data_IF_238340187228
#
_entry.id   IF_238340187228
#
_cell.length_a   1.000
_cell.length_b   1.000
_cell.length_c   1.000
_cell.angle_alpha   90.00
_cell.angle_beta   90.00
_cell.angle_gamma   90.00
#
_symmetry.space_group_name_H-M   'P 1'
#
loop_
_entity.id
_entity.type
_entity.pdbx_description
1 polymer ?
#
# COMPACT_ATOMS: atom_id res chain seq x y z
N UNK A 1 17.89 16.03 0.08
CA UNK A 1 16.51 16.10 -0.01
C UNK A 1 16.45 14.76 0.25
N UNK A 2 15.88 14.36 1.11
CA UNK A 2 15.53 12.58 1.50
C UNK A 2 14.28 12.43 0.45
N UNK A 3 14.62 11.49 -0.57
CA UNK A 3 13.77 11.14 -1.70
C UNK A 3 13.18 10.47 -0.96
N UNK A 4 13.07 9.35 0.28
CA UNK A 4 11.91 8.78 0.63
C UNK A 4 11.34 9.69 1.74
N UNK A 5 11.25 10.73 2.67
CA UNK A 5 10.73 11.92 3.15
C UNK A 5 9.52 12.58 2.23
N UNK A 6 9.38 12.10 0.72
CA UNK A 6 8.55 12.72 -0.01
C UNK A 6 7.23 11.91 -0.11
N UNK A 7 7.46 10.48 0.21
CA UNK A 7 6.67 9.51 -0.17
C UNK A 7 5.36 9.36 1.09
N UNK A 8 5.70 9.85 2.46
CA UNK A 8 4.43 10.11 3.23
C UNK A 8 4.00 11.64 3.71
N UNK A 9 4.84 12.00 2.44
CA UNK A 9 3.34 13.73 2.66
C UNK A 9 2.01 13.68 2.07
N UNK A 10 1.54 14.31 3.32
CA UNK A 10 0.00 14.15 3.20
C UNK A 10 -0.20 15.15 2.25
N UNK A 11 0.16 16.02 1.88
CA UNK A 11 0.05 16.65 0.69
C UNK A 11 -0.33 16.14 -0.48
N UNK A 12 0.56 15.26 -0.56
CA UNK A 12 0.42 14.19 -2.00
C UNK A 12 -0.58 13.15 -2.15
N UNK A 13 -0.65 12.72 -1.10
CA UNK A 13 -1.86 12.05 -0.78
C UNK A 13 -3.23 12.87 -0.94
N UNK A 14 -3.22 14.17 -0.47
CA UNK A 14 -4.55 14.89 -0.87
C UNK A 14 -5.18 14.89 -2.03
N UNK A 15 -4.43 14.77 -2.99
CA UNK A 15 -4.98 14.94 -4.87
C UNK A 15 -5.64 13.91 -5.14
N UNK A 16 -5.96 12.68 -4.07
CA UNK A 16 -6.20 11.55 -4.56
C UNK A 16 -8.14 11.26 -4.07
N UNK A 17 -8.74 12.71 -3.22
CA UNK A 17 -10.16 12.46 -2.53
C UNK A 17 -10.39 13.57 -3.28
N UNK A 18 -11.44 13.35 -4.05
CA UNK A 18 -12.60 14.14 -4.69
C UNK A 18 -13.53 14.64 -4.02
N UNK A 19 -13.74 16.35 -3.85
CA UNK A 19 -14.04 16.98 -2.52
C UNK A 19 -15.18 16.75 -2.71
N UNK A 20 -16.51 16.09 -3.51
CA UNK A 20 -17.60 16.03 -3.05
C UNK A 20 -18.84 14.74 -2.96
N UNK A 21 -17.96 13.87 -2.54
CA UNK A 21 -18.42 12.24 -2.37
C UNK A 21 -17.59 11.99 -0.60
N UNK A 22 -17.37 12.25 0.01
CA UNK A 22 -16.87 12.39 0.99
C UNK A 22 -16.93 13.57 2.05
N UNK A 23 -17.72 13.30 3.38
CA UNK A 23 -16.74 14.17 4.48
C UNK A 23 -15.61 14.19 4.35
N UNK A 24 -15.37 15.36 4.92
CA UNK A 24 -13.52 15.57 5.67
C UNK A 24 -13.16 14.56 6.30
N UNK A 25 -13.83 14.02 7.35
CA UNK A 25 -13.65 13.41 8.25
C UNK A 25 -13.05 11.86 7.29
N UNK A 26 -14.11 11.46 6.55
CA UNK A 26 -13.94 9.83 5.69
C UNK A 26 -12.83 9.99 4.97
N UNK A 27 -12.68 11.49 4.39
CA UNK A 27 -11.14 11.53 3.19
C UNK A 27 -9.79 11.26 4.34
N UNK A 28 -10.24 11.96 5.66
CA UNK A 28 -8.78 12.08 6.17
C UNK A 28 -8.29 10.64 7.18
N UNK A 29 -9.45 9.96 7.51
CA UNK A 29 -9.42 8.54 8.22
C UNK A 29 -8.98 7.52 6.46
N UNK A 30 -9.65 7.52 5.50
CA UNK A 30 -9.06 6.75 4.49
C UNK A 30 -7.38 6.99 4.47
N UNK A 31 -6.64 8.30 4.14
CA UNK A 31 -6.11 9.22 3.70
C UNK A 31 -4.92 8.31 5.27
N UNK A 32 -5.65 8.02 6.24
CA UNK A 32 -4.41 7.77 7.29
C UNK A 32 -4.52 6.83 7.40
N UNK A 33 -5.06 5.82 6.96
CA UNK A 33 -5.45 4.37 6.47
C UNK A 33 -4.26 3.95 5.36
N UNK A 34 -3.58 4.80 4.20
CA UNK A 34 -3.03 4.26 3.79
C UNK A 34 -1.58 4.86 3.59
N UNK A 35 -1.55 6.04 4.64
CA UNK A 35 -0.49 6.40 5.12
C UNK A 35 0.12 5.93 6.01
N UNK A 36 -0.58 5.75 7.22
CA UNK A 36 -0.12 4.43 8.30
C UNK A 36 0.38 3.24 7.37
N UNK A 37 -0.22 2.47 6.68
CA UNK A 37 0.34 1.42 5.87
C UNK A 37 1.79 1.98 5.42
N UNK A 38 1.79 2.67 4.75
CA UNK A 38 3.59 3.26 3.71
C UNK A 38 4.32 3.64 4.63
N UNK A 39 3.60 4.39 5.44
CA UNK A 39 4.86 4.58 6.79
C UNK A 39 5.33 3.47 7.44
N UNK A 40 4.35 2.90 8.28
CA UNK A 40 4.88 1.37 9.44
C UNK A 40 4.92 -0.19 8.33
N UNK A 41 5.01 0.01 7.09
CA UNK A 41 5.09 -1.22 6.50
C UNK A 41 5.99 -0.59 5.08
N UNK A 42 6.24 0.48 4.75
CA UNK A 42 7.16 0.41 3.62
C UNK A 42 8.31 1.64 3.71
N UNK A 43 8.25 2.08 4.38
CA UNK A 43 8.96 2.92 4.84
C UNK A 43 10.77 2.56 5.32
N UNK A 44 10.38 2.00 6.08
CA UNK A 44 11.41 1.01 7.04
C UNK A 44 12.54 0.08 5.78
N UNK A 45 11.60 -0.23 4.15
CA UNK A 45 12.36 -1.02 3.61
C UNK A 45 13.64 -0.30 2.88
N UNK A 46 13.20 0.91 3.00
CA UNK A 46 14.14 2.69 2.23
C UNK A 46 15.26 2.39 2.96
N UNK A 47 15.86 1.71 4.31
CA UNK A 47 16.56 2.18 5.49
C UNK A 47 17.21 0.68 5.71
N UNK A 48 16.53 -0.12 4.92
CA UNK A 48 17.39 -1.29 5.10
C UNK A 48 19.22 -1.74 5.27
N UNK A 49 19.59 -1.03 4.47
CA UNK A 49 20.47 -1.07 3.69
C UNK A 49 21.52 -0.62 5.31
N UNK A 50 21.30 0.49 5.50
CA UNK A 50 21.79 1.19 6.84
C UNK A 50 21.28 0.98 8.30
N UNK A 51 19.98 0.86 8.44
CA UNK A 51 19.68 0.62 9.50
C UNK A 51 19.00 -0.41 10.16
N UNK A 52 18.93 -1.79 9.05
CA UNK A 52 18.48 -2.95 9.15
C UNK A 52 16.87 -2.72 9.05
N UNK A 53 16.31 -3.95 9.02
CA UNK A 53 14.52 -4.14 9.19
C UNK A 53 13.98 -4.96 10.34
N UNK A 54 13.18 -4.24 11.30
CA UNK A 54 12.29 -4.99 11.83
C UNK A 54 10.86 -4.79 11.30
N UNK A 55 9.76 -5.17 11.03
CA UNK A 55 8.47 -5.22 10.83
C UNK A 55 7.80 -6.30 10.90
N UNK A 56 6.80 -6.38 11.64
CA UNK A 56 5.73 -7.03 12.07
C UNK A 56 4.89 -7.33 10.77
N UNK A 57 4.62 -8.18 10.65
CA UNK A 57 3.85 -8.88 9.45
C UNK A 57 2.47 -8.90 9.72
N UNK A 58 1.16 -8.89 8.71
CA UNK A 58 -0.30 -9.02 9.42
C UNK A 58 -0.52 -9.84 10.13
N UNK A 59 0.01 -11.24 9.60
CA UNK A 59 -0.15 -12.58 10.84
C UNK A 59 0.46 -12.59 12.11
N UNK A 60 1.03 -11.25 12.33
CA UNK A 60 1.56 -11.44 13.74
C UNK A 60 3.08 -11.89 13.70
N UNK A 61 3.78 -12.09 12.34
CA UNK A 61 4.92 -12.85 12.66
C UNK A 61 6.10 -11.30 12.22
N UNK A 62 7.15 -11.54 12.58
CA UNK A 62 7.82 -10.73 12.18
C UNK A 62 9.37 -10.64 10.66
N UNK A 63 9.45 -9.99 10.26
CA UNK A 63 10.76 -9.64 9.51
C UNK A 63 11.90 -8.95 9.67
N UNK A 64 12.73 -9.86 10.03
CA UNK A 64 14.08 -9.18 10.39
C UNK A 64 15.49 -8.72 9.88
N UNK A 65 15.82 -8.18 9.07
CA UNK A 65 16.89 -8.10 8.45
C UNK A 65 18.19 -7.34 9.37
N UNK A 66 19.09 -7.61 9.69
CA UNK A 66 20.21 -7.26 9.51
C UNK A 66 20.74 -6.50 8.38
N UNK A 67 21.29 -5.07 8.88
CA UNK A 67 21.95 -4.08 7.49
C UNK A 67 22.32 -5.07 6.71
N UNK A 68 22.16 -4.94 5.37
CA UNK A 68 22.60 -5.81 4.63
C UNK A 68 21.79 -5.19 2.64
N UNK A 69 22.99 -5.72 1.80
CA UNK A 69 22.04 -5.42 0.46
C UNK A 69 20.73 -5.76 0.27
N UNK A 70 19.83 -5.03 -0.55
CA UNK A 70 18.48 -5.04 -1.04
C UNK A 70 18.66 -6.03 -1.79
N UNK A 71 19.07 -7.46 -2.20
CA UNK A 71 18.55 -8.63 -2.84
C UNK A 71 18.44 -9.57 -2.31
N UNK A 72 18.20 -10.79 -3.09
CA UNK A 72 17.76 -11.97 -2.70
C UNK A 72 16.81 -12.25 -1.69
N UNK A 73 16.78 -12.71 -0.19
CA UNK A 73 15.62 -12.95 0.49
C UNK A 73 15.11 -11.83 0.81
N UNK A 74 15.81 -10.42 1.52
CA UNK A 74 15.15 -9.68 1.43
C UNK A 74 14.10 -8.79 0.51
N UNK A 75 14.70 -8.80 -0.71
CA UNK A 75 13.96 -8.46 -1.98
C UNK A 75 12.74 -9.88 -2.18
N UNK A 76 12.56 -10.92 -2.17
CA UNK A 76 11.77 -11.79 -2.07
C UNK A 76 10.53 -11.75 -1.09
N UNK A 77 11.32 -11.09 0.29
CA UNK A 77 10.12 -10.93 1.47
C UNK A 77 9.34 -9.70 1.31
N UNK A 78 9.61 -8.57 0.17
CA UNK A 78 8.96 -7.51 0.17
C UNK A 78 8.26 -7.33 -1.04
N UNK A 79 8.01 -8.54 -2.39
CA UNK A 79 7.45 -8.92 -3.01
C UNK A 79 6.60 -10.19 -2.41
N UNK A 80 6.70 -10.57 -1.68
CA UNK A 80 5.87 -11.92 -0.96
C UNK A 80 4.21 -11.57 -1.19
N UNK A 81 3.46 -12.14 -1.48
CA UNK A 81 2.32 -11.48 -1.97
C UNK A 81 1.43 -12.04 -0.50
N UNK A 82 1.65 -12.44 0.76
CA UNK A 82 1.60 -12.64 1.74
C UNK A 82 1.79 -11.44 2.81
N UNK A 83 2.78 -10.26 2.33
CA UNK A 83 3.34 -9.36 2.81
C UNK A 83 2.02 -7.95 3.15
N UNK A 84 2.19 -7.43 1.93
CA UNK A 84 1.20 -6.00 1.52
C UNK A 84 -0.10 -6.33 1.80
N UNK A 85 -0.85 -6.88 0.82
CA UNK A 85 -1.97 -7.54 0.49
C UNK A 85 -2.78 -8.18 1.89
N UNK A 86 -2.41 -8.25 2.72
CA UNK A 86 -3.17 -8.95 3.31
C UNK A 86 -3.43 -7.26 4.40
N UNK A 87 -2.84 -6.47 4.46
CA UNK A 87 -3.01 -5.17 4.90
C UNK A 87 -4.41 -4.58 3.85
N UNK A 88 -3.88 -4.52 2.83
CA UNK A 88 -4.87 -3.89 1.51
C UNK A 88 -6.34 -4.50 1.33
N UNK A 89 -6.27 -5.87 1.90
CA UNK A 89 -7.60 -6.55 2.34
C UNK A 89 -8.75 -6.24 3.34
N UNK A 90 -7.68 -6.08 4.18
CA UNK A 90 -8.06 -5.39 5.34
C UNK A 90 -9.31 -4.37 5.17
N UNK A 91 -8.33 -2.74 4.31
CA UNK A 91 -8.66 -2.03 4.58
C UNK A 91 -10.04 -1.89 3.48
N UNK A 92 -9.54 -2.52 2.19
CA UNK A 92 -10.89 -2.55 1.47
C UNK A 92 -12.39 -3.60 2.08
N UNK A 93 -11.73 -4.27 2.77
CA UNK A 93 -13.26 -5.52 3.48
C UNK A 93 -13.77 -4.32 4.57
N UNK A 94 -12.87 -3.82 5.72
CA UNK A 94 -13.41 -2.68 6.58
C UNK A 94 -14.42 -1.79 5.78
N UNK A 95 -14.09 -0.65 4.58
CA UNK A 95 -14.57 -0.04 3.90
C UNK A 95 -15.95 -0.12 3.04
N UNK A 96 -15.75 -1.49 2.12
CA UNK A 96 -17.07 -2.01 1.69
C UNK A 96 -18.01 -2.17 2.88
N UNK A 97 -17.45 -2.70 3.68
CA UNK A 97 -18.66 -3.12 5.27
C UNK A 97 -19.62 -1.74 5.08
N UNK A 98 -18.54 -0.47 5.77
CA UNK A 98 -19.14 0.78 5.92
C UNK A 98 -20.09 1.19 4.65
N UNK A 99 -19.31 0.74 3.91
CA UNK A 99 -20.60 1.40 2.18
C UNK A 99 -21.52 0.15 1.99
N UNK A 100 -22.44 -0.34 2.99
CA UNK A 100 -23.18 -0.98 2.73
C UNK A 100 -24.46 0.08 2.45
N UNK A 101 -24.46 1.35 2.88
CA UNK A 101 -25.86 1.74 3.37
C UNK A 101 -25.15 2.93 2.29
N UNK A 102 -24.42 3.13 1.62
CA UNK A 102 -24.08 4.61 0.91
C UNK A 102 -25.34 3.66 -0.70
N UNK A 103 -25.36 5.19 -1.42
CA UNK A 103 -26.06 5.14 -2.64
C UNK A 103 -24.64 4.36 -3.54
N UNK A 104 -25.20 4.56 -4.75
CA UNK A 104 -24.42 3.68 -5.82
C UNK A 104 -22.88 4.89 -6.39
N UNK A 105 -23.60 6.36 -6.49
CA UNK A 105 -22.59 7.02 -6.91
C UNK A 105 -21.24 7.13 -5.81
N UNK A 106 -21.56 6.75 -4.18
CA UNK A 106 -20.95 7.26 -3.22
C UNK A 106 -19.99 5.72 -2.97
N UNK A 107 -20.77 5.08 -3.74
CA UNK A 107 -19.67 3.78 -3.38
C UNK A 107 -18.62 3.61 -4.98
N UNK A 108 -18.94 4.14 -6.04
CA UNK A 108 -18.25 4.19 -6.78
C UNK A 108 -17.00 5.47 -6.56
N UNK A 109 -17.40 6.48 -6.09
CA UNK A 109 -15.96 7.67 -5.40
C UNK A 109 -15.45 6.57 -4.36
N UNK A 110 -15.96 5.74 -3.71
CA UNK A 110 -15.32 4.98 -2.06
C UNK A 110 -13.98 3.96 -3.42
N UNK A 111 -14.44 3.73 -4.59
CA UNK A 111 -13.63 2.38 -5.39
C UNK A 111 -12.46 3.43 -5.84
N UNK A 112 -13.08 4.39 -6.38
CA UNK A 112 -11.65 4.97 -6.55
C UNK A 112 -10.96 5.72 -6.11
N UNK A 113 -11.12 6.24 -5.03
CA UNK A 113 -10.50 6.64 -3.69
C UNK A 113 -9.78 5.40 -3.54
N UNK A 114 -9.97 4.36 -2.79
CA UNK A 114 -9.17 2.93 -2.21
C UNK A 114 -8.25 2.72 -3.51
N UNK A 115 -9.23 2.38 -5.00
CA UNK A 115 -7.70 2.22 -6.14
C UNK A 115 -7.23 3.25 -5.97
N UNK A 116 -7.12 4.44 -5.86
CA UNK A 116 -5.97 5.15 -5.59
C UNK A 116 -4.64 4.89 -4.76
N UNK A 117 -5.20 4.67 -3.50
CA UNK A 117 -4.80 4.48 -2.21
C UNK A 117 -3.98 2.95 -2.91
N UNK A 118 -4.08 1.52 -3.05
CA UNK A 118 -3.89 0.47 -4.02
C UNK A 118 -2.61 0.85 -4.64
N UNK A 119 -2.93 1.64 -5.27
CA UNK A 119 -1.69 1.81 -6.66
C UNK A 119 -0.44 2.59 -5.74
N UNK A 120 -1.02 3.60 -5.17
CA UNK A 120 0.29 4.31 -4.14
C UNK A 120 0.77 3.40 -3.64
N UNK A 121 0.62 2.50 -2.91
CA UNK A 121 1.48 1.14 -2.31
C UNK A 121 2.01 0.32 -2.80
N UNK A 122 1.50 -0.33 -4.27
CA UNK A 122 2.32 -0.69 -5.29
C UNK A 122 3.48 -0.25 -5.77
N UNK A 123 3.37 1.44 -5.77
CA UNK A 123 3.96 2.31 -6.78
C UNK A 123 5.20 2.55 -5.81
N UNK A 124 5.14 2.89 -4.47
CA UNK A 124 6.25 2.86 -3.34
C UNK A 124 6.75 1.78 -3.51
N UNK A 125 6.61 0.36 -3.32
CA UNK A 125 6.80 -0.45 -2.94
C UNK A 125 7.83 -0.82 -4.22
N UNK A 126 7.63 -0.51 -5.33
CA UNK A 126 8.34 -0.28 -6.68
C UNK A 126 9.46 0.75 -7.03
N UNK A 127 8.97 1.61 -6.14
CA UNK A 127 9.67 3.45 -6.00
C UNK A 127 10.98 2.59 -4.83
N UNK A 128 10.79 1.85 -3.97
CA UNK A 128 11.61 1.35 -3.00
C UNK A 128 12.78 -0.14 -3.70
N UNK A 129 12.16 -1.36 -3.97
CA UNK A 129 12.81 -1.93 -5.21
C UNK A 129 13.49 -1.42 -6.02
N UNK A 130 13.35 0.03 -7.16
CA UNK A 130 14.24 0.44 -7.63
C UNK A 130 15.64 1.02 -7.00
N UNK A 131 15.20 2.06 -6.31
CA UNK A 131 16.30 2.61 -5.48
C UNK A 131 17.08 2.03 -4.65
N UNK A 132 16.83 0.89 -4.32
CA UNK A 132 17.66 -0.18 -3.52
C UNK A 132 18.84 -1.09 -4.11
N UNK A 133 18.31 -1.22 -5.53
CA UNK A 133 19.07 -2.03 -6.39
C UNK A 133 20.17 -1.13 -6.71
N UNK A 134 21.45 -1.91 -6.71
CA UNK A 134 22.66 -1.40 -6.86
C UNK A 134 23.47 -0.30 -6.77
N UNK A 135 23.64 -0.44 -5.43
CA UNK A 135 24.75 0.83 -4.60
C UNK A 135 23.75 2.21 -5.02
N UNK A 136 22.69 2.40 -5.05
CA UNK A 136 22.23 3.70 -5.79
C UNK A 136 22.02 3.87 -6.94
N UNK A 137 23.00 2.94 -7.88
CA UNK A 137 22.82 3.39 -9.31
C UNK A 137 21.73 2.71 -9.94
N UNK A 138 20.59 3.36 -9.91
CA UNK A 138 19.21 3.06 -10.07
C UNK A 138 19.38 3.11 -11.57
N UNK A 139 19.90 3.67 -12.67
CA UNK A 139 20.37 3.45 -14.25
C UNK A 139 19.73 2.21 -15.28
N UNK A 140 20.26 1.42 -14.15
CA UNK A 140 20.34 -0.32 -14.86
C UNK A 140 19.66 -1.02 -14.60
N UNK A 141 18.29 -0.66 -13.99
CA UNK A 141 17.62 -1.65 -13.87
C UNK A 141 16.16 -1.52 -13.68
N UNK A 142 15.36 -2.69 -14.67
CA UNK A 142 14.04 -2.43 -14.99
C UNK A 142 12.99 -2.27 -13.80
N UNK A 143 12.03 -1.63 -13.54
CA UNK A 143 11.22 -1.27 -12.27
C UNK A 143 10.36 -2.88 -12.42
N UNK A 144 10.23 -2.77 -11.02
CA UNK A 144 9.72 -4.42 -10.71
C UNK A 144 7.96 -4.11 -11.75
N UNK A 145 7.48 -4.68 -12.59
CA UNK A 145 6.31 -4.79 -12.74
C UNK A 145 4.64 -4.90 -11.37
N UNK A 146 4.14 -3.87 -11.21
CA UNK A 146 3.14 -3.81 -10.63
C UNK A 146 1.93 -4.10 -10.90
N UNK A 147 1.75 -4.11 -12.20
CA UNK A 147 0.56 -4.09 -12.74
C UNK A 147 -0.43 -5.35 -12.14
N UNK A 148 0.31 -6.64 -12.23
CA UNK A 148 -0.18 -7.97 -11.65
C UNK A 148 -0.97 -7.44 -10.27
N UNK A 149 0.01 -6.91 -9.38
CA UNK A 149 -0.44 -7.09 -7.95
C UNK A 149 -1.98 -5.80 -7.70
N UNK A 150 -1.73 -4.82 -8.67
CA UNK A 150 -3.00 -3.86 -9.18
C UNK A 150 -3.99 -4.62 -9.59
N UNK A 151 -3.57 -5.51 -10.53
CA UNK A 151 -5.01 -5.89 -10.90
C UNK A 151 -6.22 -6.76 -10.18
N UNK A 152 -5.02 -8.00 -9.15
CA UNK A 152 -5.11 -9.08 -8.27
C UNK A 152 -6.16 -8.00 -6.91
N UNK A 153 -5.34 -6.87 -7.01
CA UNK A 153 -6.40 -5.87 -5.47
C UNK A 153 -7.38 -5.04 -6.16
N UNK A 154 -7.60 -4.89 -7.41
CA UNK A 154 -8.63 -4.21 -8.03
C UNK A 154 -9.75 -5.24 -8.27
N UNK A 155 -9.68 -6.37 -8.72
CA UNK A 155 -10.52 -7.45 -8.75
C UNK A 155 -11.10 -7.99 -6.64
N UNK A 156 -10.14 -7.28 -6.07
CA UNK A 156 -10.76 -8.19 -4.43
C UNK A 156 -11.32 -6.74 -4.03
N UNK A 157 -11.12 -5.69 -4.64
CA UNK A 157 -12.22 -4.30 -4.15
C UNK A 157 -13.18 -4.20 -4.66
N UNK A 158 -13.66 -4.77 -6.37
CA UNK A 158 -14.78 -4.64 -6.29
C UNK A 158 -15.46 -6.02 -6.41
N UNK A 159 -15.10 -7.20 -5.64
CA UNK A 159 -15.51 -8.31 -5.12
C UNK A 159 -16.13 -7.61 -3.46
N UNK A 160 -15.33 -6.70 -2.75
CA UNK A 160 -15.79 -6.45 -1.74
C UNK A 160 -17.20 -5.42 -1.70
N UNK A 161 -17.21 -4.45 -2.60
CA UNK A 161 -17.88 -3.64 -2.80
C UNK A 161 -19.32 -4.25 -3.52
N UNK A 162 -19.12 -5.07 -4.35
CA UNK A 162 -20.43 -5.88 -4.87
C UNK A 162 -20.98 -6.43 -3.38
N UNK A 163 -20.71 -7.03 -2.32
CA UNK A 163 -21.14 -7.45 -1.23
C UNK A 163 -21.07 -8.80 -0.88
N UNK A 164 -20.05 -9.28 -1.78
CA UNK A 164 -20.05 -11.10 -1.91
C UNK A 164 -18.66 -11.56 -1.12
N UNK A 165 -18.40 -10.73 -0.14
CA UNK A 165 -17.33 -11.44 0.64
C UNK A 165 -18.34 -11.74 1.99
N UNK A 166 -18.29 -13.01 1.80
CA UNK A 166 -18.60 -14.09 3.10
C UNK A 166 -17.53 -13.25 4.72
N UNK A 167 -18.26 -13.29 5.08
CA UNK A 167 -17.21 -12.86 6.63
C UNK A 167 -16.80 -14.66 6.97
N UNK A 168 -15.18 -14.68 6.44
CA UNK A 168 -14.44 -15.70 7.08
C UNK A 168 -14.85 -15.17 8.64
N UNK A 169 -15.45 -16.35 9.37
CA UNK A 169 -15.56 -16.67 10.84
C UNK A 169 -13.88 -17.09 11.37
#
# INVERSE_FOLDING_TARGET
>A
MDAFASWGDKGHMATLFSPSAFTPAERERLRGRFFSLIWDQLRPWAYMDTDGLEIRRFDGTTIAFEPCMFDGAPRQALWDSNYIEPFLEEICRDEAARARAFSRADRTSLREVLLAGIKRVYLTMQEIDWHMQGDGVAEHYDKHDVEPGIAYMTAYLDHCLAGTVASAA
#
